data_IF_946386398825
#
_entry.id   IF_946386398825
#
_cell.length_a   1.000
_cell.length_b   1.000
_cell.length_c   1.000
_cell.angle_alpha   90.00
_cell.angle_beta   90.00
_cell.angle_gamma   90.00
#
_symmetry.space_group_name_H-M   'P 1'
#
loop_
_entity.id
_entity.type
_entity.pdbx_description
1 polymer ?
#
# COMPACT_ATOMS: atom_id res chain seq x y z
N UNK A 1 -11.90 -21.19 14.03
CA UNK A 1 -10.50 -19.88 14.34
C UNK A 1 -11.35 -18.70 15.00
N UNK A 2 -11.61 -17.58 14.05
CA UNK A 2 -11.95 -16.10 13.56
C UNK A 2 -13.17 -15.78 14.53
N UNK A 3 -14.24 -17.07 14.11
CA UNK A 3 -15.74 -16.65 14.78
C UNK A 3 -15.17 -17.09 16.11
N UNK A 4 -14.63 -17.77 16.67
CA UNK A 4 -14.36 -18.49 18.09
C UNK A 4 -13.55 -17.35 19.25
N UNK A 5 -12.61 -16.90 18.41
CA UNK A 5 -11.93 -15.74 19.06
C UNK A 5 -12.72 -14.31 18.84
N UNK A 6 -14.04 -14.28 17.77
CA UNK A 6 -14.88 -12.86 18.03
C UNK A 6 -15.83 -13.14 19.37
N UNK A 7 -15.95 -14.39 19.67
CA UNK A 7 -16.90 -14.54 21.36
C UNK A 7 -16.27 -15.15 22.19
N UNK A 8 -14.86 -15.32 22.09
CA UNK A 8 -14.17 -15.15 23.12
C UNK A 8 -14.23 -16.71 23.74
N UNK A 9 -14.51 -17.66 22.87
CA UNK A 9 -14.55 -18.99 23.45
C UNK A 9 -13.61 -19.58 22.34
N UNK A 10 -12.51 -20.14 22.27
CA UNK A 10 -11.64 -20.94 21.69
C UNK A 10 -11.85 -22.58 21.92
N UNK A 11 -11.81 -23.16 21.27
CA UNK A 11 -11.70 -24.68 20.95
C UNK A 11 -9.95 -24.85 21.58
N UNK A 12 -9.61 -26.06 21.71
CA UNK A 12 -8.56 -26.57 22.05
C UNK A 12 -7.41 -26.62 20.43
N UNK A 13 -8.66 -27.07 19.32
CA UNK A 13 -8.02 -27.06 18.13
C UNK A 13 -7.48 -25.65 17.72
N UNK A 14 -8.22 -24.77 17.92
CA UNK A 14 -8.56 -23.22 17.34
C UNK A 14 -6.84 -22.76 18.31
N UNK A 15 -6.63 -23.07 19.61
CA UNK A 15 -5.66 -22.77 20.46
C UNK A 15 -4.08 -23.33 19.38
N UNK A 16 -4.18 -24.61 19.21
CA UNK A 16 -3.04 -25.25 18.73
C UNK A 16 -2.66 -24.29 17.17
N UNK A 17 -3.47 -24.45 16.55
CA UNK A 17 -3.55 -23.47 15.49
C UNK A 17 -2.77 -22.12 15.37
N UNK A 18 -3.51 -21.68 16.60
CA UNK A 18 -3.07 -19.82 16.83
C UNK A 18 -1.52 -20.26 17.08
N UNK A 19 -0.69 -20.99 18.07
CA UNK A 19 0.52 -21.76 18.42
C UNK A 19 1.52 -21.98 17.24
N UNK A 20 0.72 -22.55 16.18
CA UNK A 20 1.37 -22.84 14.74
C UNK A 20 2.07 -21.64 13.93
N UNK A 21 1.00 -20.68 14.08
CA UNK A 21 0.98 -19.64 13.40
C UNK A 21 2.01 -18.51 14.03
N UNK A 22 3.15 -18.95 15.00
CA UNK A 22 4.04 -18.46 15.82
C UNK A 22 5.31 -18.40 14.24
N UNK A 23 5.28 -19.48 13.49
CA UNK A 23 6.12 -19.74 12.60
C UNK A 23 6.16 -18.02 11.58
N UNK A 24 7.95 -18.66 11.24
CA UNK A 24 8.15 -17.16 10.19
C UNK A 24 7.79 -17.35 8.75
N UNK A 25 7.35 -15.91 8.05
CA UNK A 25 6.77 -16.21 7.01
C UNK A 25 7.96 -15.73 5.99
N UNK A 26 8.08 -16.79 5.10
CA UNK A 26 8.96 -16.45 4.27
C UNK A 26 8.19 -15.53 3.00
N UNK A 27 9.54 -15.09 2.78
CA UNK A 27 9.27 -13.55 1.45
C UNK A 27 10.54 -13.42 1.07
N UNK A 28 10.29 -12.91 -0.34
CA UNK A 28 11.49 -12.69 -1.36
C UNK A 28 11.94 -11.25 -0.94
N UNK A 29 10.91 -10.05 -0.78
CA UNK A 29 11.25 -9.09 -1.06
C UNK A 29 10.40 -8.11 -0.64
N UNK A 30 9.47 -8.40 -0.42
CA UNK A 30 8.02 -7.72 0.81
C UNK A 30 8.06 -8.35 2.02
N UNK A 31 8.33 -7.93 2.59
CA UNK A 31 8.02 -7.91 4.34
C UNK A 31 6.68 -7.89 4.74
N UNK A 32 6.26 -8.80 5.77
CA UNK A 32 4.82 -8.62 6.61
C UNK A 32 4.57 -7.46 6.99
N UNK A 33 3.85 -6.69 6.56
CA UNK A 33 2.91 -5.46 7.38
C UNK A 33 2.91 -5.46 9.24
N UNK A 34 3.86 -5.47 9.64
CA UNK A 34 3.55 -5.77 10.92
C UNK A 34 2.46 -4.32 12.00
N UNK A 35 1.49 -5.38 12.49
CA UNK A 35 0.24 -4.43 12.55
C UNK A 35 0.44 -4.21 14.43
N UNK A 36 0.28 -2.80 15.26
CA UNK A 36 0.91 -2.59 16.37
C UNK A 36 -1.02 -1.81 16.73
N UNK A 37 -0.79 -2.02 18.21
CA UNK A 37 -1.81 -1.01 18.33
C UNK A 37 -1.96 0.62 18.86
N UNK A 38 -0.55 1.02 19.28
CA UNK A 38 -0.67 2.19 19.05
C UNK A 38 -0.18 2.88 17.65
N UNK A 39 0.09 4.64 18.01
CA UNK A 39 0.59 5.05 16.63
C UNK A 39 1.99 5.24 16.26
N UNK A 40 2.43 5.79 17.75
CA UNK A 40 3.84 5.77 17.92
C UNK A 40 4.92 4.58 17.79
N UNK A 41 4.20 3.38 17.79
CA UNK A 41 4.51 2.11 17.76
C UNK A 41 5.17 1.82 16.13
N UNK A 42 4.16 2.19 15.32
CA UNK A 42 4.15 2.50 14.00
C UNK A 42 5.14 3.56 13.30
N UNK A 43 4.99 4.46 13.60
CA UNK A 43 5.81 5.73 13.32
C UNK A 43 7.17 5.57 13.52
N UNK A 44 7.60 4.71 14.95
CA UNK A 44 8.99 4.01 14.94
C UNK A 44 9.31 2.76 14.39
N UNK A 45 8.39 2.18 14.02
CA UNK A 45 8.91 0.70 13.34
C UNK A 45 9.21 1.29 11.92
N UNK A 46 8.56 2.21 11.03
CA UNK A 46 8.50 2.32 9.77
C UNK A 46 9.91 3.13 9.85
N UNK A 47 9.60 4.59 10.32
CA UNK A 47 11.14 5.71 10.69
C UNK A 47 12.01 4.97 10.64
N UNK A 48 12.25 3.56 11.30
CA UNK A 48 13.63 2.76 11.70
C UNK A 48 14.12 1.94 10.34
N UNK A 49 13.27 1.05 9.94
CA UNK A 49 12.97 0.30 8.74
C UNK A 49 13.69 1.99 7.42
N UNK A 50 12.75 2.98 7.10
CA UNK A 50 12.86 4.15 6.13
C UNK A 50 14.45 4.51 6.65
N UNK A 51 15.33 5.01 8.26
CA UNK A 51 16.28 5.40 8.37
C UNK A 51 17.60 4.15 7.72
N UNK A 52 17.12 2.77 7.82
CA UNK A 52 18.00 1.85 7.73
C UNK A 52 18.46 1.94 5.84
N UNK A 53 17.47 2.36 5.20
CA UNK A 53 18.02 2.24 3.80
C UNK A 53 18.79 3.16 3.31
N UNK A 54 19.86 2.87 2.50
CA UNK A 54 20.60 3.79 1.91
C UNK A 54 19.88 4.86 0.47
N UNK A 55 20.62 5.89 0.50
CA UNK A 55 20.18 6.84 -0.57
C UNK A 55 18.85 7.70 0.44
N UNK A 56 19.00 8.93 -0.69
CA UNK A 56 18.44 10.38 0.61
C UNK A 56 17.32 10.10 0.49
N UNK A 57 16.76 10.97 1.54
CA UNK A 57 14.94 11.02 1.72
C UNK A 57 14.44 12.01 0.79
N UNK A 58 13.38 11.96 0.39
CA UNK A 58 12.45 12.14 -0.57
C UNK A 58 11.19 13.00 0.34
N UNK A 59 10.97 14.49 0.62
CA UNK A 59 9.80 14.81 1.66
C UNK A 59 8.57 15.25 0.44
N UNK A 60 7.27 14.61 0.07
CA UNK A 60 6.44 15.10 -0.52
C UNK A 60 5.30 15.77 0.64
N UNK A 61 5.10 17.25 0.45
CA UNK A 61 4.09 17.53 1.58
C UNK A 61 2.76 18.11 1.06
N UNK A 62 1.95 17.57 1.38
CA UNK A 62 0.17 17.12 0.88
C UNK A 62 0.04 18.89 0.23
N UNK A 63 -0.91 19.31 -0.84
CA UNK A 63 -1.62 20.31 -0.38
C UNK A 63 -3.30 19.91 0.14
N UNK A 64 -3.34 20.96 0.74
CA UNK A 64 -4.29 20.80 2.10
C UNK A 64 -5.41 22.06 1.34
N UNK A 65 -6.93 22.10 1.14
CA UNK A 65 -7.73 23.06 1.21
C UNK A 65 -8.85 22.25 2.05
N UNK A 66 -9.17 23.55 3.05
CA UNK A 66 -10.40 23.76 3.53
C UNK A 66 -11.18 24.83 3.86
N UNK A 67 -12.23 25.09 2.74
CA UNK A 67 -12.86 26.70 2.18
C UNK A 67 -13.77 27.12 3.83
N UNK A 68 -13.71 26.23 5.03
CA UNK A 68 -14.84 26.33 5.95
C UNK A 68 -13.99 26.36 7.43
N UNK A 69 -13.24 27.93 7.87
CA UNK A 69 -12.43 28.42 8.84
C UNK A 69 -12.28 27.39 10.04
N UNK A 70 -14.33 27.22 10.49
CA UNK A 70 -14.31 26.67 11.54
C UNK A 70 -14.08 25.62 12.19
N UNK A 71 -14.08 24.96 10.86
CA UNK A 71 -13.70 23.22 10.74
C UNK A 71 -12.40 22.59 10.74
N UNK A 72 -11.81 23.63 11.78
CA UNK A 72 -10.11 23.21 11.10
C UNK A 72 -9.49 21.97 11.68
N UNK A 73 -9.06 21.63 10.76
CA UNK A 73 -8.05 20.80 11.00
C UNK A 73 -8.44 19.35 11.77
N UNK A 74 -9.35 18.89 11.60
CA UNK A 74 -9.82 17.82 12.17
C UNK A 74 -10.08 16.68 11.77
N UNK A 75 -10.26 17.05 10.38
CA UNK A 75 -10.16 15.74 8.87
C UNK A 75 -9.19 15.29 8.52
N UNK A 76 -8.06 16.07 8.78
CA UNK A 76 -6.88 15.62 8.54
C UNK A 76 -6.09 15.11 9.63
N UNK A 77 -6.50 14.98 10.75
CA UNK A 77 -6.04 14.35 11.73
C UNK A 77 -6.07 12.30 11.53
N UNK A 78 -7.07 12.45 10.68
CA UNK A 78 -7.93 11.25 10.63
C UNK A 78 -7.76 10.46 8.88
N UNK A 79 -7.63 11.37 8.27
CA UNK A 79 -7.47 10.92 6.62
C UNK A 79 -6.16 10.14 6.49
N UNK A 80 -6.18 9.15 5.79
CA UNK A 80 -5.43 7.89 5.58
C UNK A 80 -4.07 8.78 5.19
N UNK A 81 -4.24 9.60 3.98
CA UNK A 81 -2.55 10.68 3.60
C UNK A 81 -2.00 11.15 4.57
N UNK A 82 -0.80 11.08 4.82
CA UNK A 82 -0.41 12.33 5.20
C UNK A 82 0.19 13.32 4.62
N UNK A 83 0.30 14.20 5.82
CA UNK A 83 0.58 15.45 5.82
C UNK A 83 1.97 15.58 4.78
N UNK A 84 3.16 14.88 5.57
CA UNK A 84 4.35 14.50 4.73
C UNK A 84 4.18 13.20 4.69
N UNK A 85 4.43 12.72 3.68
CA UNK A 85 5.08 11.49 2.68
C UNK A 85 6.82 11.74 2.87
N UNK A 86 7.07 11.08 3.53
CA UNK A 86 9.23 10.56 4.04
C UNK A 86 9.00 9.39 2.42
N UNK A 87 10.29 9.46 1.81
CA UNK A 87 10.86 7.90 0.65
C UNK A 87 11.74 8.11 0.65
N UNK A 88 12.23 6.80 0.67
CA UNK A 88 13.57 6.34 -0.06
C UNK A 88 13.50 5.19 -0.99
N UNK A 89 14.68 5.40 -1.78
CA UNK A 89 14.25 4.02 -2.86
C UNK A 89 14.63 2.83 -1.96
N UNK A 90 13.79 1.88 -2.09
CA UNK A 90 13.74 0.46 -1.38
C UNK A 90 12.49 0.44 -0.14
N UNK A 91 11.98 1.55 -0.37
CA UNK A 91 10.97 2.18 0.87
C UNK A 91 9.66 1.02 0.69
N UNK A 92 9.01 0.06 1.60
CA UNK A 92 8.56 -0.82 1.51
C UNK A 92 6.65 0.25 1.39
N UNK A 93 6.14 0.03 0.62
CA UNK A 93 4.81 1.21 0.62
C UNK A 93 3.37 0.65 0.48
N UNK A 94 2.45 1.00 0.39
CA UNK A 94 1.16 0.39 0.58
C UNK A 94 -0.14 1.38 -0.24
N UNK A 95 -0.46 0.88 -1.40
CA UNK A 95 -1.15 2.15 -1.95
C UNK A 95 -2.90 1.71 -0.81
N UNK A 96 -3.19 3.36 -1.00
CA UNK A 96 -4.55 3.72 0.47
C UNK A 96 -5.86 4.11 -0.92
N UNK A 97 -5.80 4.03 -2.12
CA UNK A 97 -6.85 4.33 -2.87
C UNK A 97 -6.97 2.61 -3.95
N UNK A 98 -8.03 2.52 -4.68
CA UNK A 98 -8.33 2.17 -5.47
C UNK A 98 -7.72 2.48 -7.31
N UNK A 99 -6.88 2.67 -7.68
CA UNK A 99 -6.26 2.73 -8.78
C UNK A 99 -7.19 2.40 -10.34
N UNK A 100 -7.37 0.87 -10.30
CA UNK A 100 -7.56 0.28 -11.29
C UNK A 100 -7.54 -1.34 -10.71
N UNK A 101 -8.18 -2.50 -11.18
CA UNK A 101 -8.62 -3.93 -11.10
C UNK A 101 -7.62 -4.75 -10.56
N UNK A 102 -6.03 -4.01 -10.52
CA UNK A 102 -5.14 -4.94 -9.83
C UNK A 102 -4.45 -4.19 -8.67
N UNK A 103 -4.22 -2.47 -9.23
CA UNK A 103 -4.06 -1.83 -8.15
C UNK A 103 -5.35 -1.54 -7.03
N UNK A 104 -5.71 -2.44 -6.30
CA UNK A 104 -6.37 -1.74 -4.93
C UNK A 104 -6.10 -1.23 -3.81
N UNK A 105 -6.70 -0.70 -2.92
CA UNK A 105 -6.08 -0.41 -1.70
C UNK A 105 -5.53 -1.82 -0.61
N UNK A 106 -4.48 -1.58 -0.18
CA UNK A 106 -3.68 -2.74 0.85
C UNK A 106 -2.50 -3.34 -0.49
N UNK A 107 -2.32 -3.05 -1.75
CA UNK A 107 -1.49 -3.59 -2.64
C UNK A 107 0.04 -2.72 -2.19
N UNK A 108 1.00 -3.79 -1.93
CA UNK A 108 2.14 -3.32 -1.06
C UNK A 108 3.06 -3.60 -2.70
N UNK A 109 4.17 -2.60 -2.49
CA UNK A 109 5.27 -2.36 -3.28
C UNK A 109 6.16 -1.83 -2.63
N UNK A 110 7.71 -1.52 -3.78
CA UNK A 110 8.20 -0.63 -3.03
C UNK A 110 8.81 0.37 -3.90
N UNK A 111 9.31 1.42 -3.78
CA UNK A 111 9.70 2.63 -4.33
C UNK A 111 10.99 2.23 -4.81
N UNK A 112 11.15 2.48 -6.39
CA UNK A 112 12.27 1.86 -7.26
C UNK A 112 12.68 2.73 -7.90
N UNK A 113 12.66 4.28 -7.71
CA UNK A 113 12.97 5.55 -8.22
C UNK A 113 11.86 6.70 -8.11
N UNK A 114 12.11 7.75 -8.73
CA UNK A 114 11.15 8.88 -8.58
C UNK A 114 11.26 9.37 -10.28
N UNK A 115 10.25 9.20 -10.70
CA UNK A 115 10.12 10.06 -12.45
C UNK A 115 8.67 10.71 -12.21
N UNK A 116 8.86 11.19 -13.44
CA UNK A 116 7.69 11.74 -13.90
C UNK A 116 6.73 10.60 -15.30
N UNK A 117 5.62 10.92 -14.78
CA UNK A 117 4.31 10.32 -15.50
C UNK A 117 4.56 9.95 -17.04
N UNK A 118 4.75 11.54 -17.33
CA UNK A 118 4.86 11.99 -19.01
C UNK A 118 5.98 11.55 -19.81
N UNK A 119 7.23 10.51 -18.57
CA UNK A 119 8.41 10.05 -19.64
C UNK A 119 8.01 8.51 -19.48
N UNK A 120 7.11 7.97 -18.38
CA UNK A 120 6.83 6.55 -18.37
C UNK A 120 5.96 5.79 -19.21
N UNK A 121 5.14 6.39 -19.59
CA UNK A 121 4.51 6.16 -20.90
C UNK A 121 4.73 5.58 -21.86
N UNK A 122 6.09 6.09 -22.24
CA UNK A 122 6.78 6.07 -24.01
C UNK A 122 7.47 4.76 -23.29
N UNK A 123 7.79 4.47 -22.25
CA UNK A 123 9.04 2.87 -21.62
C UNK A 123 8.13 2.30 -22.01
N UNK A 124 6.61 1.79 -21.59
CA UNK A 124 6.15 0.58 -21.76
C UNK A 124 5.20 0.25 -23.29
N UNK A 125 5.03 1.29 -23.77
CA UNK A 125 4.53 1.34 -25.20
C UNK A 125 5.61 1.19 -26.20
N UNK A 126 6.97 1.26 -25.76
CA UNK A 126 8.07 0.90 -26.43
C UNK A 126 8.48 -1.18 -25.99
N UNK A 127 7.72 -1.33 -25.03
CA UNK A 127 7.49 -2.44 -24.54
C UNK A 127 6.72 -3.70 -24.88
N UNK A 128 5.62 -3.05 -24.95
CA UNK A 128 4.32 -3.58 -25.66
C UNK A 128 4.53 -3.85 -27.57
N UNK A 129 5.14 -2.85 -27.71
CA UNK A 129 5.92 -3.29 -29.13
C UNK A 129 6.67 -4.20 -29.14
N UNK A 130 6.28 -5.10 -28.76
CA UNK A 130 7.02 -6.46 -29.00
C UNK A 130 7.13 -6.28 -30.76
N UNK A 131 8.45 -6.00 -30.88
CA UNK A 131 9.54 -6.09 -31.90
C UNK A 131 8.76 -7.28 -33.19
N UNK A 132 7.95 -6.30 -34.01
CA UNK A 132 7.15 -7.62 -35.08
C UNK A 132 8.66 -7.87 -35.74
N UNK A 133 9.46 -8.83 -35.87
CA UNK A 133 10.93 -9.30 -36.38
C UNK A 133 10.55 -9.10 -37.49
N UNK A 134 10.62 -7.78 -38.53
CA UNK A 134 10.20 -7.78 -39.84
C UNK A 134 11.79 -8.54 -40.53
N UNK A 135 11.40 -9.54 -41.25
CA UNK A 135 11.66 -10.73 -42.45
C UNK A 135 11.72 -9.80 -43.12
N UNK A 136 12.70 -8.74 -44.56
CA UNK A 136 12.69 -8.94 -45.74
C UNK A 136 13.46 -9.69 -46.42
N UNK A 137 13.15 -9.68 -47.66
CA UNK A 137 13.88 -10.75 -48.97
C UNK A 137 14.71 -9.15 -49.24
N UNK A 138 16.51 -10.39 -49.61
CA UNK A 138 17.20 -9.36 -50.31
C UNK A 138 17.33 -9.09 -51.23
N UNK A 139 17.86 -8.79 -52.19
CA UNK A 139 17.83 -8.85 -53.57
C UNK A 139 17.90 -10.25 -54.16
N UNK A 140 18.07 -11.08 -53.75
CA UNK A 140 18.10 -12.16 -54.04
C UNK A 140 17.19 -13.40 -53.23
N UNK A 141 16.40 -12.73 -52.79
CA UNK A 141 15.08 -13.45 -51.98
C UNK A 141 15.62 -14.43 -50.76
N UNK A 142 16.69 -13.89 -49.93
CA UNK A 142 16.97 -14.59 -48.78
C UNK A 142 16.11 -13.63 -47.48
N UNK A 143 16.23 -14.68 -46.32
CA UNK A 143 15.36 -13.61 -45.24
C UNK A 143 16.58 -12.97 -44.70
N UNK A 144 16.66 -11.62 -44.73
CA UNK A 144 17.60 -10.81 -44.13
C UNK A 144 16.94 -9.79 -42.67
N UNK A 145 17.39 -10.14 -41.42
CA UNK A 145 17.06 -9.61 -40.75
C UNK A 145 16.95 -7.82 -40.55
N UNK A 146 15.94 -7.04 -40.17
CA UNK A 146 16.15 -5.70 -40.32
C UNK A 146 15.90 -5.64 -38.98
N UNK A 147 16.97 -4.90 -38.33
CA UNK A 147 16.97 -4.15 -36.89
C UNK A 147 16.27 -3.07 -37.00
N UNK A 148 15.65 -2.67 -36.40
CA UNK A 148 14.63 -1.35 -36.20
C UNK A 148 15.56 -0.68 -34.94
N UNK A 149 16.36 0.04 -35.62
CA UNK A 149 16.94 1.05 -34.64
C UNK A 149 15.71 2.12 -34.38
N UNK A 150 15.34 1.98 -33.13
CA UNK A 150 14.10 2.79 -32.36
C UNK A 150 15.02 4.25 -32.67
N UNK A 151 14.91 5.39 -33.61
CA UNK A 151 15.62 6.79 -33.62
C UNK A 151 14.12 7.20 -32.66
N UNK A 152 14.10 7.70 -31.77
CA UNK A 152 13.48 8.54 -31.12
C UNK A 152 13.41 9.95 -31.96
N UNK A 153 11.89 10.30 -32.05
CA UNK A 153 11.71 11.92 -33.28
C UNK A 153 12.05 12.87 -32.32
N UNK A 154 12.32 13.95 -32.92
CA UNK A 154 12.74 14.98 -32.78
C UNK A 154 11.81 16.15 -31.85
N UNK A 155 10.68 15.47 -31.93
CA UNK A 155 9.43 15.98 -31.38
C UNK A 155 9.82 15.05 -29.67
N UNK A 156 9.69 14.04 -29.69
CA UNK A 156 9.88 13.17 -27.99
C UNK A 156 11.53 13.64 -27.42
N UNK A 157 12.27 13.93 -28.08
CA UNK A 157 13.68 14.64 -27.85
C UNK A 157 13.63 16.16 -27.28
N UNK A 158 13.21 16.79 -28.10
CA UNK A 158 12.36 18.22 -27.26
C UNK A 158 11.14 18.03 -25.99
N UNK A 159 10.52 17.20 -26.13
CA UNK A 159 9.51 16.80 -24.85
C UNK A 159 10.19 16.56 -23.65
N UNK A 160 11.11 15.41 -23.96
CA UNK A 160 12.30 14.87 -22.98
C UNK A 160 12.89 16.21 -22.02
N UNK A 161 13.84 16.80 -22.95
CA UNK A 161 14.57 18.25 -22.64
C UNK A 161 14.24 18.97 -21.96
N UNK A 162 12.61 19.59 -22.33
CA UNK A 162 11.59 20.31 -21.35
C UNK A 162 11.26 19.83 -20.01
N UNK A 163 10.95 18.26 -20.28
CA UNK A 163 10.45 17.73 -19.21
C UNK A 163 11.74 18.21 -18.16
N UNK A 164 13.29 17.28 -18.73
CA UNK A 164 14.48 17.56 -17.79
C UNK A 164 14.79 19.06 -16.91
N UNK A 165 14.90 20.34 -18.16
CA UNK A 165 14.97 21.31 -17.93
C UNK A 165 13.61 21.66 -16.56
N UNK A 166 12.66 21.31 -16.38
CA UNK A 166 11.77 21.37 -15.38
C UNK A 166 11.96 21.33 -14.38
N UNK A 167 12.16 19.34 -14.20
CA UNK A 167 12.71 18.60 -13.15
C UNK A 167 14.20 19.76 -12.24
N UNK A 168 14.41 19.89 -13.30
CA UNK A 168 16.48 20.75 -12.51
C UNK A 168 16.17 22.47 -12.07
N UNK A 169 15.30 22.88 -12.89
CA UNK A 169 14.38 24.04 -12.09
C UNK A 169 13.40 23.92 -10.90
N UNK A 170 13.42 22.53 -10.56
CA UNK A 170 12.16 22.31 -9.88
C UNK A 170 10.71 22.95 -10.05
N UNK A 171 10.54 22.96 -11.21
CA UNK A 171 8.84 23.46 -11.27
C UNK A 171 8.09 22.25 -11.94
N UNK A 172 8.61 20.91 -12.15
CA UNK A 172 8.16 19.72 -12.41
C UNK A 172 8.91 18.55 -10.99
N UNK A 173 7.61 18.05 -10.37
CA UNK A 173 7.55 17.31 -9.05
C UNK A 173 7.93 16.10 -9.66
N UNK A 174 8.96 15.41 -9.11
CA UNK A 174 9.71 14.20 -9.55
C UNK A 174 8.21 13.37 -8.85
N UNK A 175 7.50 12.49 -9.14
CA UNK A 175 6.88 11.29 -8.07
C UNK A 175 7.35 10.01 -8.12
N UNK A 176 6.98 9.11 -6.97
CA UNK A 176 7.44 8.15 -6.46
C UNK A 176 7.45 6.86 -8.06
N UNK A 177 8.53 6.03 -8.48
CA UNK A 177 8.08 5.02 -8.77
C UNK A 177 8.38 3.81 -8.04
N UNK A 178 6.83 3.22 -8.33
CA UNK A 178 6.58 1.75 -7.43
C UNK A 178 6.68 0.48 -8.18
N UNK A 179 7.34 -0.15 -7.64
CA UNK A 179 6.81 -1.56 -7.96
C UNK A 179 5.74 -2.26 -7.34
N UNK A 180 4.86 -2.47 -7.35
CA UNK A 180 3.81 -3.02 -7.33
C UNK A 180 3.63 -4.45 -7.08
N UNK A 181 3.48 -5.05 -6.67
CA UNK A 181 2.95 -6.53 -5.92
C UNK A 181 1.73 -7.02 -6.39
N UNK A 182 1.39 -7.61 -7.79
CA UNK A 182 0.04 -7.55 -7.92
C UNK A 182 0.00 -9.01 -8.04
N UNK A 183 -1.44 -10.03 -8.62
CA UNK A 183 -1.58 -11.24 -8.63
C UNK A 183 -1.43 -11.91 -10.15
N UNK A 184 -0.76 -10.38 -10.92
CA UNK A 184 -0.51 -10.76 -12.24
C UNK A 184 1.09 -10.84 -12.12
N UNK A 185 1.44 -10.22 -11.33
CA UNK A 185 3.38 -10.34 -11.29
C UNK A 185 3.26 -8.55 -10.53
N UNK A 186 4.74 -8.39 -10.91
CA UNK A 186 5.14 -7.31 -10.39
C UNK A 186 5.00 -5.92 -11.87
N UNK A 187 3.75 -5.10 -11.40
CA UNK A 187 3.37 -3.81 -12.35
C UNK A 187 4.66 -2.35 -11.59
N UNK A 188 5.02 -2.36 -12.55
CA UNK A 188 5.93 -0.77 -12.09
C UNK A 188 5.17 0.67 -12.59
N UNK A 189 4.71 1.23 -11.97
CA UNK A 189 4.05 2.34 -11.89
C UNK A 189 4.52 4.00 -11.52
N UNK A 190 4.42 5.03 -11.96
CA UNK A 190 4.88 6.09 -11.55
C UNK A 190 3.79 6.66 -11.21
N UNK A 191 3.79 7.21 -9.65
CA UNK A 191 2.46 7.39 -8.87
C UNK A 191 2.18 8.64 -9.05
N UNK A 192 1.18 9.39 -9.16
CA UNK A 192 0.35 10.79 -9.01
C UNK A 192 -0.58 11.12 -7.93
N UNK A 193 0.12 12.58 -7.20
CA UNK A 193 -0.75 12.81 -6.21
C UNK A 193 -2.45 12.41 -6.62
N UNK A 194 -3.27 11.91 -5.53
CA UNK A 194 -4.78 11.94 -5.77
C UNK A 194 -5.32 12.87 -4.68
N UNK A 195 -6.08 13.27 -4.90
CA UNK A 195 -7.14 14.09 -4.07
C UNK A 195 -8.08 13.27 -2.93
N UNK A 196 -8.26 13.12 -1.98
CA UNK A 196 -9.11 12.78 -0.59
C UNK A 196 -10.22 14.12 -0.41
N UNK A 197 -11.03 13.79 -0.45
CA UNK A 197 -12.10 14.76 -0.38
C UNK A 197 -12.95 13.89 1.15
N UNK A 198 -13.20 15.25 2.18
CA UNK A 198 -14.71 15.26 2.70
C UNK A 198 -15.81 15.75 2.60
N UNK A 199 -16.76 14.91 2.41
CA UNK A 199 -18.07 15.95 1.50
C UNK A 199 -19.11 15.59 2.85
N UNK A 200 -20.01 17.09 2.69
CA UNK A 200 -20.90 16.87 4.27
C UNK A 200 -22.16 15.73 3.11
N UNK A 201 -23.33 15.90 3.93
CA UNK A 201 -24.12 14.92 3.78
C UNK A 201 -24.93 15.40 2.64
N UNK A 202 -24.54 16.81 2.28
CA UNK A 202 -25.39 16.88 1.01
C UNK A 202 -24.44 17.10 -0.27
N UNK A 203 -23.25 16.51 -0.27
CA UNK A 203 -22.00 16.06 -0.92
C UNK A 203 -21.27 17.26 -1.32
N UNK A 204 -21.55 18.58 -0.41
CA UNK A 204 -20.39 19.86 -0.38
C UNK A 204 -19.54 19.35 0.19
N UNK A 205 -18.21 19.50 -0.69
CA UNK A 205 -16.72 19.41 -0.23
C UNK A 205 -16.24 20.48 0.68
N UNK A 206 -16.23 19.74 2.39
CA UNK A 206 -16.13 20.83 3.14
C UNK A 206 -14.12 20.61 3.30
N UNK A 207 -13.54 19.65 3.02
CA UNK A 207 -12.01 19.80 2.90
C UNK A 207 -11.72 18.60 1.79
N UNK A 208 -10.05 18.95 1.61
CA UNK A 208 -9.62 17.93 0.56
C UNK A 208 -7.89 17.94 1.24
N UNK A 209 -7.34 16.95 1.14
CA UNK A 209 -5.78 16.43 0.59
C UNK A 209 -5.76 16.04 -0.33
N UNK A 210 -4.44 16.87 -1.23
CA UNK A 210 -3.95 16.46 -2.48
C UNK A 210 -2.49 16.04 -1.89
N UNK A 211 -2.45 14.56 -2.35
CA UNK A 211 -1.19 13.66 -2.15
C UNK A 211 -1.26 12.31 -2.47
N UNK A 212 -0.07 11.71 -2.95
CA UNK A 212 0.37 10.42 -3.36
C UNK A 212 -0.34 9.45 -2.62
N UNK A 213 -0.88 8.53 -2.58
CA UNK A 213 -1.81 7.76 -2.41
C UNK A 213 -0.94 6.38 -2.04
N UNK A 214 -0.44 6.96 -1.53
CA UNK A 214 0.94 5.79 -0.68
C UNK A 214 1.38 6.44 0.79
N UNK A 215 0.87 4.79 1.41
CA UNK A 215 2.10 5.42 2.97
C UNK A 215 3.05 3.79 2.99
N UNK A 216 3.85 4.48 4.16
CA UNK A 216 5.07 3.22 4.71
C UNK A 216 4.48 2.20 4.97
N UNK A 217 4.67 1.37 4.53
CA UNK A 217 4.14 -0.08 4.73
C UNK A 217 4.57 -1.50 5.36
N UNK A 218 5.82 -1.04 6.64
CA UNK A 218 6.06 -2.17 7.18
C UNK A 218 5.65 -2.02 8.34
N UNK A 219 4.98 -1.27 8.51
CA UNK A 219 4.37 -1.08 9.80
C UNK A 219 2.88 -0.60 9.89
N UNK A 220 2.00 -0.69 10.33
CA UNK A 220 0.37 -0.21 10.83
C UNK A 220 -0.27 -0.48 11.68
N UNK A 221 -1.12 0.57 12.26
CA UNK A 221 -2.06 0.21 13.45
C UNK A 221 -2.65 -0.61 12.87
N UNK A 222 -3.23 -1.30 14.08
CA UNK A 222 -4.93 -1.87 13.68
C UNK A 222 -5.89 -1.22 13.50
N UNK A 223 -5.83 -0.46 14.17
CA UNK A 223 -7.48 1.05 13.71
C UNK A 223 -7.02 1.18 12.25
N UNK A 224 -6.17 1.61 11.73
CA UNK A 224 -5.90 1.75 10.12
C UNK A 224 -6.35 1.00 9.70
N UNK A 225 -5.88 -0.57 9.93
CA UNK A 225 -5.75 -1.85 8.76
C UNK A 225 -7.37 -2.17 8.51
N UNK A 226 -8.09 -1.39 9.68
CA UNK A 226 -9.56 -1.99 9.39
C UNK A 226 -10.39 -1.33 8.15
N UNK A 227 -11.42 -2.39 7.61
CA UNK A 227 -11.72 -2.52 6.35
C UNK A 227 -10.30 -2.57 4.98
N UNK A 228 -8.82 -2.87 5.59
CA UNK A 228 -7.89 -2.89 4.61
C UNK A 228 -7.88 -4.71 4.19
N UNK A 229 -7.22 -5.19 2.93
CA UNK A 229 -6.59 -6.65 2.67
C UNK A 229 -5.36 -6.34 2.47
N UNK A 230 -4.79 -7.09 3.64
CA UNK A 230 -2.99 -7.62 3.41
C UNK A 230 -2.91 -8.67 3.25
N UNK A 231 -2.03 -8.82 2.37
CA UNK A 231 -1.47 -10.44 1.62
C UNK A 231 -0.81 -11.18 2.66
N UNK A 232 0.49 -10.53 3.37
CA UNK A 232 1.43 -11.00 4.40
C UNK A 232 1.25 -9.95 5.79
N UNK A 233 0.87 -10.57 7.28
CA UNK A 233 0.81 -9.89 8.14
C UNK A 233 1.11 -10.36 9.41
N UNK A 234 2.14 -9.59 10.50
CA UNK A 234 2.49 -10.51 11.67
C UNK A 234 1.89 -9.61 12.26
N UNK A 235 1.67 -10.12 13.47
CA UNK A 235 0.48 -9.56 14.49
C UNK A 235 1.27 -9.85 15.90
N UNK A 236 1.56 -9.20 17.22
CA UNK A 236 2.44 -9.30 18.34
C UNK A 236 0.97 -9.25 19.36
N UNK A 237 0.34 -10.14 19.57
CA UNK A 237 -0.67 -10.18 20.38
C UNK A 237 -0.47 -9.62 22.11
N UNK A 238 0.78 -9.61 22.25
CA UNK A 238 1.47 -9.56 23.85
C UNK A 238 1.14 -7.92 23.61
N UNK A 239 1.35 -7.28 22.92
CA UNK A 239 1.20 -5.46 23.24
C UNK A 239 -0.42 -5.23 22.98
N UNK A 240 -1.62 -5.83 22.48
CA UNK A 240 -2.88 -5.93 22.84
C UNK A 240 -3.36 -5.55 23.79
N UNK A 241 -4.25 -4.43 24.10
CA UNK A 241 -4.40 -4.27 25.45
C UNK A 241 -6.25 -3.94 25.50
N UNK A 242 -6.82 -3.55 24.40
CA UNK A 242 -8.30 -3.81 24.38
C UNK A 242 -8.88 -5.23 23.74
N UNK A 243 -9.96 -5.12 24.17
CA UNK A 243 -10.94 -6.27 23.97
C UNK A 243 -11.88 -6.47 22.54
N UNK A 244 -11.38 -7.12 21.80
CA UNK A 244 -11.38 -7.32 20.23
C UNK A 244 -10.07 -6.86 19.25
N UNK A 245 -9.32 -5.80 19.58
CA UNK A 245 -8.68 -5.64 18.98
C UNK A 245 -7.43 -6.85 18.58
N UNK A 246 -7.36 -7.80 18.97
CA UNK A 246 -6.96 -8.97 18.71
C UNK A 246 -7.55 -9.96 17.49
N UNK A 247 -9.04 -9.89 17.56
CA UNK A 247 -9.77 -10.00 16.29
C UNK A 247 -9.51 -9.11 15.38
N UNK A 248 -9.54 -8.10 15.63
CA UNK A 248 -9.25 -7.00 14.38
C UNK A 248 -8.49 -7.64 13.60
N UNK A 249 -7.15 -7.41 14.08
CA UNK A 249 -5.83 -7.16 13.51
C UNK A 249 -5.62 -8.61 12.93
N UNK A 250 -6.21 -9.91 13.52
CA UNK A 250 -6.21 -11.11 12.73
C UNK A 250 -7.17 -11.65 11.41
N UNK A 251 -8.30 -10.54 11.77
CA UNK A 251 -9.10 -10.44 10.31
C UNK A 251 -8.99 -9.97 9.34
N UNK A 252 -7.71 -9.47 9.31
CA UNK A 252 -6.91 -8.48 8.37
C UNK A 252 -6.12 -9.54 7.49
N UNK A 253 -5.90 -10.43 7.59
CA UNK A 253 -4.96 -11.55 6.92
C UNK A 253 -6.05 -12.40 6.37
N UNK A 254 -5.49 -12.34 4.85
CA UNK A 254 -6.04 -13.12 3.79
C UNK A 254 -6.78 -14.37 3.68
N UNK A 255 -4.93 -14.89 4.53
CA UNK A 255 -4.58 -16.40 4.45
C UNK A 255 -4.29 -16.65 6.20
N UNK A 256 -4.00 -17.79 6.23
CA UNK A 256 -3.03 -18.77 7.04
C UNK A 256 -2.16 -18.37 6.88
N UNK A 257 -1.38 -18.75 6.03
CA UNK A 257 -0.09 -18.78 5.08
C UNK A 257 0.55 -17.48 5.76
N UNK A 258 0.11 -15.99 4.84
CA UNK A 258 0.38 -14.72 5.34
C UNK A 258 0.31 -14.24 6.70
N UNK A 259 -0.12 -15.13 7.24
CA UNK A 259 -0.15 -14.85 8.85
C UNK A 259 0.62 -15.38 10.00
N UNK A 260 1.43 -14.44 10.90
CA UNK A 260 1.86 -14.79 12.06
C UNK A 260 1.88 -14.09 12.99
N UNK A 261 1.61 -14.79 14.32
CA UNK A 261 0.90 -14.66 15.23
C UNK A 261 2.28 -14.86 16.21
N UNK A 262 2.44 -13.94 16.96
CA UNK A 262 3.72 -13.18 18.09
C UNK A 262 2.75 -13.50 19.61
N UNK A 263 3.76 -13.90 20.50
CA UNK A 263 3.12 -14.19 21.63
C UNK A 263 1.48 -14.10 22.09
N UNK A 264 1.03 -15.37 21.66
CA UNK A 264 -0.81 -15.27 21.86
C UNK A 264 -0.57 -16.14 22.91
N UNK A 265 -1.55 -15.56 23.96
CA UNK A 265 -2.23 -15.89 24.97
C UNK A 265 -3.40 -15.92 25.40
N UNK A 266 -4.59 -17.39 25.21
CA UNK A 266 -5.71 -17.63 25.24
C UNK A 266 -6.40 -17.12 26.06
N UNK A 267 -6.04 -16.62 27.52
CA UNK A 267 -6.34 -16.34 28.76
C UNK A 267 -6.31 -14.54 28.20
N UNK A 268 -6.22 -13.96 27.21
CA UNK A 268 -6.32 -12.41 26.70
C UNK A 268 -7.31 -12.54 25.88
N UNK A 269 -7.61 -13.00 25.22
CA UNK A 269 -8.96 -13.52 24.27
C UNK A 269 -10.15 -13.41 24.74
N UNK A 270 -10.61 -11.93 24.92
CA UNK A 270 -11.51 -11.49 26.01
C UNK A 270 -12.97 -11.19 24.65
N UNK A 271 -13.93 -10.91 24.57
CA UNK A 271 -14.45 -10.91 24.26
C UNK A 271 -15.83 -9.73 24.68
N UNK A 272 -16.19 -8.48 24.35
CA UNK A 272 -16.94 -7.48 25.18
C UNK A 272 -18.36 -8.58 25.23
N UNK A 273 -18.65 -7.88 26.64
CA UNK A 273 -19.92 -8.81 26.86
C UNK A 273 -20.84 -8.49 26.59
N UNK A 274 -21.86 -7.43 25.81
CA UNK A 274 -22.63 -7.26 25.00
C UNK A 274 -22.59 -7.34 23.77
N UNK A 275 -21.43 -8.15 23.29
CA UNK A 275 -21.20 -8.53 22.16
C UNK A 275 -21.32 -10.24 22.35
N UNK A 276 -21.14 -10.94 22.85
CA UNK A 276 -21.64 -12.17 23.12
C UNK A 276 -23.55 -12.28 23.98
N UNK A 277 -23.53 -11.01 24.59
CA UNK A 277 -25.60 -10.78 24.62
C UNK A 277 -26.43 -10.65 23.33
N UNK A 278 -25.47 -9.70 22.40
CA UNK A 278 -25.80 -9.38 21.13
C UNK A 278 -26.17 -11.03 20.27
N UNK A 279 -25.06 -11.76 20.66
CA UNK A 279 -24.82 -13.26 19.70
C UNK A 279 -25.73 -14.47 20.08
N UNK A 280 -26.10 -14.13 21.56
CA UNK A 280 -26.87 -14.94 22.09
C UNK A 280 -28.53 -14.48 21.05
N UNK A 281 -28.56 -13.41 20.61
CA UNK A 281 -29.94 -13.00 20.25
C UNK A 281 -30.48 -13.34 19.38
N UNK A 282 -28.89 -13.23 18.41
CA UNK A 282 -29.28 -13.91 17.02
C UNK A 282 -29.48 -15.04 16.94
N UNK A 283 -28.94 -16.20 18.09
CA UNK A 283 -29.42 -17.81 17.76
C UNK A 283 -30.44 -17.91 17.79
N UNK A 284 -31.35 -17.09 18.26
CA UNK A 284 -32.91 -17.45 18.97
C UNK A 284 -33.64 -16.35 17.95
N UNK A 285 -32.92 -16.47 16.69
CA UNK A 285 -34.04 -16.03 15.56
C UNK A 285 -33.52 -16.76 13.78
N UNK A 286 -33.20 -17.78 14.49
CA UNK A 286 -32.81 -18.79 13.16
C UNK A 286 -33.39 -20.26 14.07
#
# INVERSE_FOLDING_TARGET
MLNEMRFGKLSQSSIDKFYALKRELKYSEIEPTELFPMRHDVDRANQNRLRSLAGESRLFRAEDSEPDPSKQGQWFKNVMAPDVLELKIGAQVMLIKNLDHSLVNGTVGHVIGFGVPELAVEEDEERDGVGRERWTLDARDEPVRVKNESTMSVQEARKRQKIAEGVASGRIEQGPVVAWQTPNGIEKKVMVREEFKHEDNNGQKISSRKQYPIILAWAMSIHKSQGQTIQRVKVDLGKVFEKGQSYVALSRATSLEGLQVLRFDPKKVLAHEKVIQWSRSLEVLS
#
